data_IF_002318703273
#
_entry.id   IF_002318703273
#
_cell.length_a   1.000
_cell.length_b   1.000
_cell.length_c   1.000
_cell.angle_alpha   90.00
_cell.angle_beta   90.00
_cell.angle_gamma   90.00
#
_symmetry.space_group_name_H-M   'P 1'
#
loop_
_entity.id
_entity.type
_entity.pdbx_description
1 polymer ?
#
# COMPACT_ATOMS: atom_id res chain seq x y z
N UNK A 1 25.07 -8.13 -12.73
CA UNK A 1 24.00 -8.57 -13.43
C UNK A 1 23.66 -9.82 -12.58
N UNK A 2 22.74 -9.82 -11.42
CA UNK A 2 22.13 -10.79 -11.12
C UNK A 2 20.55 -10.21 -10.61
N UNK A 3 19.90 -11.08 -11.48
CA UNK A 3 18.06 -10.38 -11.47
C UNK A 3 17.45 -10.67 -10.13
N UNK A 4 17.08 -9.75 -9.62
CA UNK A 4 16.48 -9.92 -8.10
C UNK A 4 15.33 -10.87 -8.64
N UNK A 5 15.47 -11.79 -7.83
CA UNK A 5 14.03 -13.07 -7.32
C UNK A 5 13.28 -12.81 -6.86
N UNK A 6 11.75 -12.61 -7.95
CA UNK A 6 10.81 -11.56 -6.83
C UNK A 6 10.23 -12.48 -5.83
N UNK A 7 10.11 -11.41 -4.91
CA UNK A 7 9.93 -11.66 -3.47
C UNK A 7 8.22 -12.44 -3.17
N UNK A 8 8.07 -13.34 -3.22
CA UNK A 8 6.50 -14.09 -2.99
C UNK A 8 6.09 -14.21 -1.78
N UNK A 9 4.90 -13.23 -1.71
CA UNK A 9 4.24 -12.99 -0.35
C UNK A 9 4.04 -14.37 0.00
N UNK A 10 4.16 -14.01 1.47
CA UNK A 10 4.03 -15.58 2.29
C UNK A 10 2.74 -16.47 2.21
N UNK A 11 1.61 -16.01 1.20
CA UNK A 11 0.67 -16.70 1.32
C UNK A 11 0.81 -17.69 -0.34
N UNK A 12 1.64 -17.49 -0.63
CA UNK A 12 2.07 -17.83 -2.41
C UNK A 12 3.30 -19.14 -2.82
N UNK A 13 3.39 -20.08 -1.51
CA UNK A 13 3.88 -20.85 -1.38
C UNK A 13 4.43 -21.93 -2.86
N UNK A 14 5.48 -21.60 -3.34
CA UNK A 14 6.00 -21.59 -4.96
C UNK A 14 6.03 -23.94 -4.70
N UNK A 15 4.65 -24.81 -4.38
CA UNK A 15 4.64 -25.59 -4.60
C UNK A 15 4.58 -26.13 -5.84
N UNK A 16 5.74 -27.01 -6.14
CA UNK A 16 6.04 -27.98 -7.63
C UNK A 16 4.87 -28.51 -7.70
N UNK A 17 3.82 -28.03 -8.82
CA UNK A 17 2.66 -28.46 -9.07
C UNK A 17 2.77 -29.97 -9.51
N UNK A 18 2.25 -30.58 -8.34
CA UNK A 18 1.78 -32.40 -8.37
C UNK A 18 1.07 -32.33 -9.90
N UNK A 19 1.55 -32.98 -11.30
CA UNK A 19 0.81 -33.48 -12.17
C UNK A 19 -0.64 -33.01 -12.42
N UNK A 20 -1.20 -32.38 -12.47
CA UNK A 20 -2.76 -32.03 -12.75
C UNK A 20 -3.15 -31.15 -11.70
N UNK A 21 -2.55 -30.04 -11.06
CA UNK A 21 -3.20 -29.35 -10.65
C UNK A 21 -3.51 -27.57 -11.68
N UNK A 22 -5.08 -27.38 -11.51
CA UNK A 22 -5.05 -26.45 -12.85
C UNK A 22 -4.39 -25.36 -12.43
N UNK A 23 -3.89 -24.66 -13.72
CA UNK A 23 -2.78 -23.81 -13.86
C UNK A 23 -3.74 -22.39 -13.33
N UNK A 24 -3.45 -21.46 -12.33
CA UNK A 24 -4.31 -20.31 -12.50
C UNK A 24 -4.68 -19.58 -13.64
N UNK A 25 -5.54 -18.76 -13.41
CA UNK A 25 -6.63 -18.15 -14.54
C UNK A 25 -6.11 -17.02 -14.69
N UNK A 26 -5.69 -16.53 -16.39
CA UNK A 26 -5.02 -15.53 -16.46
C UNK A 26 -5.11 -14.19 -16.13
N UNK A 27 -6.49 -14.26 -15.42
CA UNK A 27 -6.16 -13.02 -14.33
C UNK A 27 -5.70 -12.89 -13.21
N UNK A 28 -6.21 -14.37 -12.43
CA UNK A 28 -5.48 -14.54 -11.09
C UNK A 28 -3.79 -14.74 -11.50
N UNK A 29 -2.95 -14.65 -12.88
CA UNK A 29 -1.87 -14.78 -12.79
C UNK A 29 -1.19 -13.49 -12.76
N UNK A 30 -1.94 -12.66 -13.71
CA UNK A 30 -1.94 -11.07 -13.64
C UNK A 30 -2.13 -10.56 -11.70
N UNK A 31 -3.09 -10.62 -11.25
CA UNK A 31 -3.37 -10.40 -9.61
C UNK A 31 -2.20 -10.71 -9.16
N UNK A 32 -1.71 -11.70 -9.32
CA UNK A 32 -0.35 -12.36 -7.80
C UNK A 32 0.73 -11.50 -8.41
N UNK A 33 0.91 -11.76 -9.41
CA UNK A 33 2.29 -10.50 -10.01
C UNK A 33 2.00 -8.89 -9.70
N UNK A 34 1.06 -8.49 -10.13
CA UNK A 34 0.80 -7.12 -9.20
C UNK A 34 0.76 -7.03 -7.95
N UNK A 35 0.21 -7.99 -7.14
CA UNK A 35 0.02 -8.14 -5.68
C UNK A 35 2.05 -8.36 -4.89
N UNK A 36 2.28 -9.33 -5.72
CA UNK A 36 4.01 -9.24 -5.80
C UNK A 36 5.01 -8.39 -5.55
N UNK A 37 4.88 -7.47 -6.47
CA UNK A 37 5.41 -6.14 -6.84
C UNK A 37 4.71 -5.25 -5.55
N UNK A 38 3.53 -5.56 -4.70
CA UNK A 38 3.33 -4.45 -3.72
C UNK A 38 2.89 -5.30 -2.40
N UNK A 39 3.64 -5.96 -2.02
CA UNK A 39 3.50 -6.95 -0.91
C UNK A 39 2.67 -6.73 0.58
N UNK A 40 3.55 -5.47 1.56
CA UNK A 40 2.43 -4.11 2.59
C UNK A 40 1.46 -4.07 1.80
N UNK A 41 0.55 -3.65 1.01
CA UNK A 41 -0.38 -2.77 0.75
C UNK A 41 -1.57 -4.19 0.33
N UNK A 42 -3.45 -3.80 0.91
CA UNK A 42 -3.89 -4.50 -0.26
C UNK A 42 -4.27 -3.69 -1.65
N UNK A 43 -4.47 -4.68 -2.27
CA UNK A 43 -4.78 -4.97 -3.64
C UNK A 43 -6.42 -4.44 -3.93
N UNK A 44 -6.61 -3.12 -4.24
CA UNK A 44 -7.79 -2.73 -4.35
C UNK A 44 -7.35 -2.99 -6.44
N UNK A 45 -8.62 -4.50 -6.55
CA UNK A 45 -7.65 -5.04 -8.70
C UNK A 45 -9.28 -4.48 -8.87
N UNK A 46 -8.79 -3.48 -10.28
CA UNK A 46 -10.30 -3.41 -10.97
C UNK A 46 -10.92 -4.42 -11.35
N UNK A 47 -11.94 -5.21 -11.68
CA UNK A 47 -12.67 -5.89 -12.23
C UNK A 47 -14.08 -5.33 -12.51
N UNK A 48 -14.44 -4.70 -13.29
CA UNK A 48 -15.68 -3.79 -14.26
C UNK A 48 -15.90 -2.21 -13.12
N UNK A 49 -16.95 -3.00 -12.65
CA UNK A 49 -18.05 -1.56 -11.45
C UNK A 49 -17.41 -1.83 -9.99
N UNK A 50 -16.20 -3.04 -9.63
CA UNK A 50 -16.09 -3.31 -8.30
C UNK A 50 -14.01 -3.16 -8.62
N UNK A 51 -13.55 -2.52 -7.05
CA UNK A 51 -12.65 -3.19 -6.81
C UNK A 51 -12.65 -4.85 -5.91
N UNK A 52 -12.31 -5.84 -6.76
CA UNK A 52 -11.84 -7.26 -5.85
C UNK A 52 -10.59 -7.17 -4.90
N UNK A 53 -10.94 -7.86 -3.76
CA UNK A 53 -9.39 -8.53 -3.62
C UNK A 53 -9.66 -9.66 -2.84
N UNK A 54 -8.48 -10.74 -3.40
CA UNK A 54 -8.42 -12.16 -3.55
C UNK A 54 -7.43 -12.39 -2.14
N UNK A 55 -7.84 -13.68 -1.96
CA UNK A 55 -6.86 -14.12 -0.64
C UNK A 55 -6.46 -13.63 0.53
N UNK A 56 -5.90 -13.73 1.06
CA UNK A 56 -5.58 -12.80 2.08
C UNK A 56 -5.64 -11.69 2.69
N UNK A 57 -5.36 -11.13 1.14
CA UNK A 57 -6.03 -9.42 1.18
C UNK A 57 -7.68 -9.36 1.43
N UNK A 58 -8.29 -9.91 1.01
CA UNK A 58 -10.11 -10.63 0.75
C UNK A 58 -10.24 -10.64 2.69
N UNK A 59 -9.68 -11.26 3.12
CA UNK A 59 -9.91 -11.45 4.51
C UNK A 59 -9.59 -10.72 5.26
N UNK A 60 -8.53 -10.08 4.99
CA UNK A 60 -8.34 -8.46 5.69
C UNK A 60 -8.97 -7.41 5.45
N UNK A 61 -9.18 -7.12 4.27
CA UNK A 61 -10.15 -6.21 3.88
C UNK A 61 -12.28 -6.51 4.62
N UNK A 62 -12.00 -7.84 3.92
CA UNK A 62 -13.73 -8.40 4.97
C UNK A 62 -13.97 -8.04 6.10
N UNK A 63 -12.65 -8.49 6.94
CA UNK A 63 -13.09 -8.27 7.99
C UNK A 63 -13.01 -6.84 8.69
N UNK A 64 -11.50 -5.69 8.03
CA UNK A 64 -11.34 -4.47 8.25
C UNK A 64 -13.09 -3.44 7.88
N UNK A 65 -13.08 -4.09 6.85
CA UNK A 65 -14.27 -3.24 6.08
C UNK A 65 -16.42 -3.45 6.99
N UNK A 66 -15.25 -5.17 7.09
CA UNK A 66 -17.26 -5.27 7.26
C UNK A 66 -18.35 -5.72 6.46
N UNK A 67 -17.56 -6.14 5.32
CA UNK A 67 -18.08 -6.55 4.08
C UNK A 67 -18.36 -8.48 4.35
N UNK A 68 -19.00 -8.50 3.50
CA UNK A 68 -19.48 -9.82 2.91
C UNK A 68 -18.09 -10.63 2.10
N UNK A 69 -17.35 -11.26 2.63
CA UNK A 69 -16.19 -12.89 2.17
C UNK A 69 -17.17 -13.71 1.39
N UNK A 70 -16.50 -13.98 -0.01
CA UNK A 70 -16.95 -14.69 -0.80
C UNK A 70 -16.08 -15.74 -1.47
N UNK A 71 -16.39 -16.72 -1.87
CA UNK A 71 -15.05 -16.93 -2.88
C UNK A 71 -14.98 -17.03 -4.40
N UNK A 72 -14.26 -16.85 -5.45
CA UNK A 72 -14.28 -17.01 -6.56
C UNK A 72 -13.12 -17.96 -7.42
N UNK A 73 -13.96 -19.48 -7.63
CA UNK A 73 -12.93 -20.58 -8.31
C UNK A 73 -12.07 -21.23 -7.18
N UNK A 74 -11.25 -21.63 -8.03
CA UNK A 74 -10.23 -22.46 -7.24
C UNK A 74 -8.58 -22.27 -7.84
N UNK A 75 -8.12 -22.08 -7.17
CA UNK A 75 -6.35 -21.68 -7.42
C UNK A 75 -5.66 -23.07 -6.28
N UNK A 76 -5.07 -24.03 -7.05
CA UNK A 76 -4.26 -25.03 -6.51
C UNK A 76 -5.12 -26.07 -5.64
N UNK A 77 -6.24 -26.14 -5.97
CA UNK A 77 -7.30 -26.79 -5.93
C UNK A 77 -7.90 -26.42 -4.45
N UNK A 78 -7.87 -25.03 -3.73
CA UNK A 78 -8.39 -24.28 -2.90
C UNK A 78 -9.18 -23.61 -3.15
N UNK A 79 -10.36 -23.07 -2.47
CA UNK A 79 -11.26 -21.84 -2.80
C UNK A 79 -10.67 -20.97 -2.60
N UNK A 80 -10.52 -19.51 -3.94
CA UNK A 80 -9.48 -18.36 -3.78
C UNK A 80 -11.11 -17.75 -2.85
N UNK A 81 -10.89 -16.90 -1.69
CA UNK A 81 -11.58 -15.89 -0.66
C UNK A 81 -11.46 -14.44 -1.62
N UNK A 82 -12.89 -13.46 -1.58
CA UNK A 82 -12.98 -12.59 -2.66
C UNK A 82 -13.82 -11.75 -1.70
N UNK A 83 -13.57 -10.65 -1.66
CA UNK A 83 -14.62 -9.46 -1.21
C UNK A 83 -13.82 -8.52 -2.35
N UNK A 84 -15.46 -7.86 -2.52
CA UNK A 84 -15.49 -6.27 -3.56
C UNK A 84 -15.90 -4.86 -3.41
N UNK A 85 -15.31 -3.83 -3.55
CA UNK A 85 -16.04 -2.57 -3.05
C UNK A 85 -16.48 -2.32 -4.36
N UNK A 86 -17.61 -1.12 -4.68
CA UNK A 86 -18.40 -0.86 -5.75
C UNK A 86 -17.12 0.47 -5.67
N UNK A 87 -16.71 1.05 -7.40
CA UNK A 87 -16.23 1.77 -7.57
C UNK A 87 -16.43 3.44 -7.16
N UNK A 88 -17.96 3.34 -6.96
CA UNK A 88 -18.36 4.91 -7.10
C UNK A 88 -18.70 4.85 -5.75
N UNK A 89 -18.22 3.94 -4.73
CA UNK A 89 -18.12 4.42 -3.05
C UNK A 89 -16.76 4.00 -2.72
N UNK A 90 -15.60 3.73 -3.80
CA UNK A 90 -14.18 2.86 -3.24
C UNK A 90 -13.39 4.20 -2.27
N UNK A 91 -13.85 5.71 -2.80
CA UNK A 91 -13.28 6.53 -1.43
C UNK A 91 -13.44 6.25 0.31
N UNK A 92 -15.01 5.96 0.08
CA UNK A 92 -15.38 5.83 1.64
C UNK A 92 -15.00 4.16 2.51
N UNK A 93 -14.86 3.16 1.62
CA UNK A 93 -13.86 2.53 2.02
C UNK A 93 -12.52 2.40 2.03
N UNK A 94 -11.47 3.58 0.96
CA UNK A 94 -10.28 3.70 1.07
C UNK A 94 -10.15 4.55 2.07
N UNK A 95 -10.93 5.30 2.63
CA UNK A 95 -10.77 5.91 4.03
C UNK A 95 -10.39 5.12 5.34
N UNK A 96 -11.54 4.06 4.93
CA UNK A 96 -11.73 3.32 6.57
C UNK A 96 -10.62 2.54 6.24
N UNK A 97 -10.28 1.55 5.54
CA UNK A 97 -8.73 1.05 5.56
C UNK A 97 -7.50 1.70 5.99
N UNK A 98 -7.94 3.33 5.65
CA UNK A 98 -6.34 4.09 5.75
C UNK A 98 -6.62 4.03 7.27
N UNK A 99 -7.71 4.56 7.72
CA UNK A 99 -7.77 5.15 9.25
C UNK A 99 -7.56 3.51 10.28
N UNK A 100 -7.91 2.52 9.38
CA UNK A 100 -7.00 1.40 10.01
C UNK A 100 -5.95 1.31 9.94
N UNK A 101 -5.09 1.50 9.31
CA UNK A 101 -3.82 1.68 9.36
C UNK A 101 -3.20 0.67 8.26
N UNK A 102 -4.15 0.29 7.33
CA UNK A 102 -3.76 -0.04 6.20
C UNK A 102 -3.05 0.57 4.92
N UNK A 103 -2.55 -0.09 4.03
CA UNK A 103 -1.75 0.45 2.97
C UNK A 103 -2.44 0.12 1.93
N UNK A 104 -2.82 0.84 0.91
CA UNK A 104 -3.89 0.34 -0.51
C UNK A 104 -3.67 0.81 -1.62
N UNK A 105 -3.16 -0.54 -2.59
CA UNK A 105 -2.84 -0.39 -3.60
C UNK A 105 -3.66 -0.47 -4.97
N UNK A 106 -4.45 0.72 -5.43
CA UNK A 106 -5.65 0.93 -6.61
C UNK A 106 -4.49 0.86 -8.06
N UNK A 107 -5.05 -0.56 -8.41
CA UNK A 107 -4.85 -1.49 -9.60
C UNK A 107 -6.31 -1.31 -10.44
N UNK A 108 -5.50 -0.12 -11.68
CA UNK A 108 -6.70 0.37 -12.45
C UNK A 108 -6.84 -0.62 -14.05
N UNK A 109 -7.66 -0.74 -14.97
CA UNK A 109 -7.87 -0.92 -16.01
C UNK A 109 -7.00 -0.07 -16.84
N UNK A 110 -5.77 0.19 -17.49
CA UNK A 110 -4.93 0.60 -18.37
C UNK A 110 -5.10 0.35 -20.15
N UNK A 111 -6.21 -1.00 -20.45
CA UNK A 111 -6.46 -1.20 -21.96
C UNK A 111 -7.94 -1.58 -21.84
N UNK A 112 -8.77 -0.89 -22.79
CA UNK A 112 -9.97 -1.23 -23.11
C UNK A 112 -10.15 -2.24 -23.44
N UNK A 113 -11.33 -3.00 -22.53
CA UNK A 113 -11.63 -4.32 -22.80
C UNK A 113 -12.02 -5.07 -24.77
N UNK A 114 -12.40 -3.84 -25.50
CA UNK A 114 -12.82 -3.93 -26.71
C UNK A 114 -10.59 -4.55 -27.56
N UNK A 115 -10.05 -3.73 -26.97
CA UNK A 115 -8.46 -3.66 -27.55
C UNK A 115 -7.59 -5.06 -26.61
N UNK A 116 -8.22 -5.28 -25.89
CA UNK A 116 -7.84 -6.35 -25.24
C UNK A 116 -8.74 -7.72 -25.94
N UNK A 117 -9.86 -7.61 -26.38
CA UNK A 117 -10.28 -8.58 -27.53
C UNK A 117 -9.72 -8.89 -28.88
N UNK A 118 -9.28 -7.52 -28.86
CA UNK A 118 -8.46 -7.90 -30.21
C UNK A 118 -7.28 -8.26 -30.36
N UNK A 119 -6.84 -8.71 -29.19
CA UNK A 119 -5.34 -9.39 -28.99
C UNK A 119 -5.58 -11.01 -29.10
N UNK A 120 -6.96 -11.22 -28.74
CA UNK A 120 -7.17 -12.65 -28.98
C UNK A 120 -8.12 -12.98 -27.88
N UNK A 121 -9.25 -14.21 -27.75
CA UNK A 121 -10.03 -14.45 -27.39
C UNK A 121 -9.66 -14.68 -25.47
N UNK A 122 -8.37 -14.82 -25.48
CA UNK A 122 -7.93 -15.19 -24.16
C UNK A 122 -6.80 -14.11 -23.32
N UNK A 123 -6.89 -12.78 -24.39
CA UNK A 123 -6.08 -11.49 -23.41
C UNK A 123 -7.01 -11.29 -22.30
N UNK A 124 -6.25 -11.04 -21.35
CA UNK A 124 -6.81 -9.95 -20.43
C UNK A 124 -6.23 -8.72 -20.19
N UNK A 125 -7.30 -7.82 -20.34
CA UNK A 125 -6.98 -6.42 -19.70
C UNK A 125 -6.42 -6.36 -19.47
N UNK A 126 -5.11 -5.56 -19.35
CA UNK A 126 -3.64 -5.39 -18.64
C UNK A 126 -4.47 -4.19 -17.67
N UNK A 127 -3.75 -4.43 -16.46
CA UNK A 127 -3.91 -3.83 -15.12
C UNK A 127 -2.15 -3.20 -15.06
N UNK A 128 -2.68 -1.92 -14.24
CA UNK A 128 -1.28 -1.47 -12.84
C UNK A 128 -1.65 -0.79 -12.15
N UNK A 129 -1.07 -0.45 -11.22
CA UNK A 129 -1.20 0.16 -9.95
C UNK A 129 -0.52 1.66 -10.39
N UNK A 130 -1.66 2.27 -10.42
CA UNK A 130 -1.60 3.89 -10.96
C UNK A 130 -1.44 4.78 -9.35
N UNK A 131 -1.99 3.68 -8.09
CA UNK A 131 -1.61 4.75 -7.21
C UNK A 131 -1.59 3.98 -5.68
N UNK A 132 -0.86 4.32 -4.88
CA UNK A 132 -0.59 3.80 -3.52
C UNK A 132 -1.02 4.36 -3.05
N UNK A 133 -1.99 4.25 -1.73
CA UNK A 133 -2.94 5.40 -0.60
C UNK A 133 -2.19 4.84 0.36
N UNK A 134 -1.98 5.93 1.18
CA UNK A 134 -1.11 5.73 2.27
C UNK A 134 -1.74 7.01 3.51
N UNK A 135 -1.72 6.89 4.46
CA UNK A 135 -2.38 7.84 5.68
C UNK A 135 -0.95 9.25 5.62
N UNK A 136 0.01 9.22 4.74
CA UNK A 136 0.59 10.74 4.51
C UNK A 136 0.26 11.16 3.17
N UNK A 137 -0.28 10.40 2.54
CA UNK A 137 -0.47 10.68 0.72
C UNK A 137 -1.81 10.78 0.34
N UNK A 138 -2.70 11.33 1.18
CA UNK A 138 -4.19 11.48 1.07
C UNK A 138 -4.00 13.04 -0.07
N UNK A 139 -4.91 12.91 -0.95
CA UNK A 139 -5.37 14.03 -1.45
C UNK A 139 -6.88 14.14 -1.75
N UNK A 140 -7.51 13.52 -0.94
CA UNK A 140 -9.13 13.54 -1.19
C UNK A 140 -9.66 14.62 -0.68
N UNK A 141 -9.99 15.77 -0.59
CA UNK A 141 -11.43 16.35 0.16
C UNK A 141 -11.23 15.59 1.60
N UNK A 142 -12.52 14.43 0.72
CA UNK A 142 -13.05 13.39 2.24
C UNK A 142 -12.23 12.81 2.53
N UNK A 143 -11.05 12.92 2.84
CA UNK A 143 -9.88 11.63 3.82
C UNK A 143 -9.56 13.10 4.36
N UNK A 144 -9.42 14.07 4.19
CA UNK A 144 -8.82 14.93 4.97
C UNK A 144 -9.30 15.96 6.15
N UNK A 145 -9.03 16.28 7.27
CA UNK A 145 -9.49 16.99 7.59
C UNK A 145 -9.05 18.70 7.62
N UNK A 146 -10.19 19.34 7.37
CA UNK A 146 -10.17 20.31 6.69
C UNK A 146 -9.20 21.85 7.60
N UNK A 147 -9.12 21.28 9.04
CA UNK A 147 -8.68 22.07 9.69
C UNK A 147 -7.30 21.53 10.23
N UNK A 148 -6.56 20.77 9.37
CA UNK A 148 -5.16 20.49 10.02
C UNK A 148 -4.30 20.43 8.14
N UNK A 149 -3.25 20.36 8.47
CA UNK A 149 -2.35 19.42 7.20
C UNK A 149 -2.23 17.83 7.71
N UNK A 150 -2.29 17.27 6.06
CA UNK A 150 -1.47 16.13 6.28
C UNK A 150 -0.25 15.61 5.94
N UNK A 151 0.64 16.02 7.27
CA UNK A 151 2.01 16.01 6.79
C UNK A 151 2.47 14.60 6.42
N UNK A 152 3.35 14.20 5.27
CA UNK A 152 4.35 13.22 5.39
C UNK A 152 5.70 13.84 5.82
N UNK A 153 6.56 13.11 7.12
CA UNK A 153 7.29 14.05 7.32
C UNK A 153 8.70 12.11 7.06
N UNK A 154 9.53 13.02 6.20
CA UNK A 154 10.96 12.55 6.04
C UNK A 154 11.71 12.82 7.63
N UNK A 155 12.41 12.11 8.04
CA UNK A 155 13.89 11.75 8.78
C UNK A 155 14.92 11.43 8.45
N UNK A 156 16.20 12.04 9.09
CA UNK A 156 17.42 11.31 8.52
C UNK A 156 18.56 11.99 9.48
N UNK A 157 19.43 11.06 10.16
CA UNK A 157 20.57 12.14 10.92
C UNK A 157 21.51 12.76 9.94
N UNK A 158 21.93 13.63 9.75
CA UNK A 158 22.86 14.80 9.44
C UNK A 158 24.02 14.52 10.10
N UNK A 159 25.17 14.13 8.50
CA UNK A 159 26.45 13.35 9.15
C UNK A 159 27.30 14.25 10.19
N UNK A 160 28.12 13.13 10.60
CA UNK A 160 28.99 13.63 11.67
C UNK A 160 29.53 13.96 12.80
N UNK A 161 28.25 13.81 13.11
CA UNK A 161 27.65 14.29 15.37
C UNK A 161 28.04 13.02 15.49
N UNK A 162 29.34 12.78 16.94
CA UNK A 162 29.54 11.91 17.64
C UNK A 162 28.25 11.49 18.46
N UNK A 163 27.98 10.72 19.21
CA UNK A 163 26.53 9.89 19.49
C UNK A 163 25.45 11.03 20.25
N UNK A 164 26.44 11.67 20.88
CA UNK A 164 25.90 12.98 21.99
C UNK A 164 25.49 14.60 21.09
N UNK A 165 25.89 14.58 19.98
CA UNK A 165 25.28 15.51 19.22
C UNK A 165 24.38 15.90 17.61
N UNK A 166 23.79 14.45 18.13
CA UNK A 166 22.89 13.67 17.05
C UNK A 166 21.83 14.76 16.02
N UNK A 167 22.12 15.51 15.56
CA UNK A 167 21.96 16.40 14.41
C UNK A 167 21.02 15.05 13.25
N UNK A 168 19.60 15.90 13.36
CA UNK A 168 17.98 15.30 12.35
C UNK A 168 17.94 16.34 11.35
N UNK A 169 18.09 15.65 9.78
CA UNK A 169 17.33 16.56 8.58
C UNK A 169 16.00 15.94 8.59
N UNK A 170 15.39 17.06 8.49
CA UNK A 170 13.58 17.00 8.49
C UNK A 170 13.21 17.41 7.26
N UNK A 171 12.62 16.55 5.99
CA UNK A 171 11.53 16.91 5.44
C UNK A 171 10.21 16.82 5.77
N UNK A 172 9.58 17.65 5.20
CA UNK A 172 7.73 17.39 5.15
C UNK A 172 6.94 17.95 4.49
N UNK A 173 5.98 17.35 3.73
CA UNK A 173 5.15 17.49 2.49
C UNK A 173 3.64 17.48 2.98
N UNK A 174 3.02 18.27 2.72
CA UNK A 174 1.51 18.49 2.49
C UNK A 174 1.12 17.84 1.25
N UNK A 175 0.82 16.59 0.37
CA UNK A 175 0.49 16.48 -1.00
C UNK A 175 -0.52 17.25 -1.24
N UNK A 176 -2.14 17.64 -0.39
CA UNK A 176 -2.86 18.31 -1.12
C UNK A 176 -2.79 19.98 -1.25
N UNK A 177 -1.68 20.00 -0.70
CA UNK A 177 -1.60 21.76 -1.03
C UNK A 177 -0.46 21.85 -1.23
N UNK A 178 0.89 21.15 -1.58
CA UNK A 178 2.04 21.28 -2.13
C UNK A 178 2.72 22.13 -1.08
N UNK A 179 2.68 22.15 0.29
CA UNK A 179 3.44 22.96 0.87
C UNK A 179 4.64 22.34 1.33
N UNK A 180 5.89 22.55 1.06
CA UNK A 180 6.48 21.75 1.32
C UNK A 180 7.92 22.87 2.38
N UNK A 181 8.12 21.78 3.25
CA UNK A 181 9.52 22.64 4.58
C UNK A 181 11.07 21.88 4.37
N UNK A 182 11.51 22.32 5.19
CA UNK A 182 12.63 21.71 5.52
C UNK A 182 13.61 22.15 6.89
N UNK A 183 13.99 21.41 7.57
CA UNK A 183 14.64 21.72 8.88
C UNK A 183 16.15 21.05 9.58
N UNK A 184 16.38 21.26 10.03
CA UNK A 184 17.56 20.68 11.16
C UNK A 184 17.03 21.05 12.31
N UNK A 185 17.09 19.62 13.12
CA UNK A 185 17.10 19.65 15.11
C UNK A 185 18.18 19.03 15.32
N UNK A 186 18.28 19.23 16.78
CA UNK A 186 19.11 18.10 17.70
C UNK A 186 17.91 16.94 18.90
N UNK A 187 18.48 15.93 19.15
CA UNK A 187 17.42 15.18 19.54
C UNK A 187 16.24 15.62 20.37
N UNK A 188 16.44 16.91 20.81
CA UNK A 188 15.30 17.28 22.11
C UNK A 188 14.40 18.06 20.77
N UNK A 189 15.04 19.17 19.96
CA UNK A 189 13.75 19.59 18.99
C UNK A 189 13.41 18.64 18.27
N UNK A 190 13.93 17.63 17.58
CA UNK A 190 13.03 16.62 16.93
C UNK A 190 12.10 15.75 17.71
N UNK A 191 11.51 15.61 18.83
CA UNK A 191 10.69 15.24 19.56
C UNK A 191 9.43 16.30 19.05
N UNK A 192 9.92 17.91 19.71
CA UNK A 192 8.94 18.90 19.91
C UNK A 192 8.77 18.65 18.18
N UNK A 193 9.52 19.12 17.24
CA UNK A 193 9.14 19.14 15.82
C UNK A 193 7.74 18.26 15.74
N UNK A 194 7.92 16.53 15.41
CA UNK A 194 7.01 15.32 15.27
C UNK A 194 6.17 16.30 15.85
N UNK A 195 6.35 16.30 17.67
CA UNK A 195 4.69 16.78 18.45
C UNK A 195 3.93 17.74 17.79
N UNK A 196 4.63 18.49 17.07
CA UNK A 196 4.03 20.38 16.63
C UNK A 196 3.61 19.56 15.30
N UNK A 197 4.43 19.18 14.27
CA UNK A 197 3.53 18.48 13.04
C UNK A 197 2.64 17.53 13.18
N UNK A 198 2.56 16.40 14.09
CA UNK A 198 1.31 15.52 13.96
C UNK A 198 1.46 14.83 12.59
N UNK A 199 2.65 14.33 11.80
CA UNK A 199 2.70 13.98 10.79
C UNK A 199 1.62 12.31 10.71
N UNK A 200 0.89 12.71 9.60
CA UNK A 200 -0.07 11.04 9.22
C UNK A 200 0.92 10.20 8.86
N UNK A 201 1.92 10.31 8.68
CA UNK A 201 3.29 9.44 8.32
C UNK A 201 4.88 9.99 8.26
N UNK A 202 5.50 9.23 8.96
CA UNK A 202 7.05 9.42 9.15
C UNK A 202 7.98 8.47 8.20
N UNK A 203 8.59 8.38 7.71
CA UNK A 203 8.96 7.79 6.41
C UNK A 203 11.15 7.90 7.20
N UNK A 204 11.41 6.91 7.77
CA UNK A 204 12.69 6.72 8.20
C UNK A 204 13.61 5.72 7.68
N UNK A 205 15.43 5.53 7.74
CA UNK A 205 15.81 4.68 7.26
C UNK A 205 15.97 3.46 8.76
N UNK A 206 16.12 2.18 7.78
CA UNK A 206 15.84 1.23 9.07
C UNK A 206 16.84 0.93 9.90
N UNK A 207 18.10 2.00 9.98
CA UNK A 207 19.19 2.40 11.05
C UNK A 207 18.38 3.57 12.07
N UNK A 208 17.47 4.04 11.91
CA UNK A 208 16.96 5.20 12.54
C UNK A 208 15.66 4.65 12.95
N UNK A 209 14.78 3.47 12.27
CA UNK A 209 13.85 2.67 12.94
C UNK A 209 14.19 1.53 14.50
N UNK A 210 15.57 0.91 13.78
CA UNK A 210 15.86 0.32 14.74
C UNK A 210 16.53 1.26 16.22
N UNK A 211 16.69 2.56 16.43
CA UNK A 211 17.29 3.23 17.26
C UNK A 211 16.07 3.29 18.51
N UNK A 212 16.57 2.31 19.48
CA UNK A 212 15.58 2.43 20.78
C UNK A 212 15.15 3.95 21.30
N UNK A 213 15.82 4.64 21.28
CA UNK A 213 15.88 6.27 21.46
C UNK A 213 14.92 6.63 20.90
N UNK A 214 14.49 6.79 19.75
CA UNK A 214 13.34 7.33 18.64
C UNK A 214 12.38 6.37 18.06
N UNK A 215 12.31 5.11 19.11
CA UNK A 215 11.16 4.27 18.58
C UNK A 215 10.10 4.75 19.20
N UNK A 216 9.96 5.43 20.54
CA UNK A 216 8.88 5.96 21.06
C UNK A 216 7.63 7.28 19.75
N UNK A 217 8.80 7.91 19.47
CA UNK A 217 8.31 8.86 18.51
C UNK A 217 7.74 8.54 16.92
N UNK A 218 8.51 7.22 16.85
CA UNK A 218 8.20 6.54 15.45
C UNK A 218 6.94 5.42 15.07
N UNK A 219 6.52 5.03 16.59
CA UNK A 219 5.32 4.30 16.89
C UNK A 219 4.07 4.34 17.07
N UNK A 220 4.20 5.71 17.02
CA UNK A 220 2.58 6.19 17.72
C UNK A 220 1.89 6.42 16.36
#
# INVERSE_FOLDING_TARGET
MDAARPIIPSGFESGSPGEGAPRATPVMEQYIEIKAANPDCLLFYRMGDFYELFFEDAEVAARALGIVLTKRGKHLGRDIPMCGVPIHRADEYLNRLIALGHRVAVCEQIEDPAEAKKRGGKSVVRRDVIRVVTPGTLTEDTLLDARRNNYLLAIARARASIAEDSRFALAWIDISTGEFRIAERDRGGLAAEIARLEPGEIIVSDALYGDAALAPYLRS
#
